data_IF_007499629083
#
_entry.id   IF_007499629083
#
_cell.length_a   1.000
_cell.length_b   1.000
_cell.length_c   1.000
_cell.angle_alpha   90.00
_cell.angle_beta   90.00
_cell.angle_gamma   90.00
#
_symmetry.space_group_name_H-M   'P 1'
#
loop_
_entity.id
_entity.type
_entity.pdbx_description
1 polymer ?
#
# COMPACT_ATOMS: atom_id res chain seq x y z
N UNK A 1 -0.20 16.67 -9.59
CA UNK A 1 -0.90 15.40 -9.69
C UNK A 1 -1.06 14.57 -10.54
N UNK A 2 -0.16 13.56 -10.71
CA UNK A 2 -0.22 12.43 -12.41
C UNK A 2 -1.00 11.60 -11.48
N UNK A 3 -2.20 11.11 -12.49
CA UNK A 3 -2.82 9.57 -12.10
C UNK A 3 -2.20 8.47 -13.07
N UNK A 4 -1.07 8.29 -13.21
CA UNK A 4 -0.49 7.22 -13.66
C UNK A 4 0.70 6.69 -12.72
N UNK A 5 1.74 5.83 -13.03
CA UNK A 5 2.97 5.02 -12.80
C UNK A 5 3.81 5.95 -13.55
N UNK A 6 4.86 7.03 -13.03
CA UNK A 6 5.93 7.70 -13.58
C UNK A 6 7.30 7.16 -13.46
N UNK A 7 7.77 6.58 -14.78
CA UNK A 7 9.26 6.61 -14.33
C UNK A 7 10.13 8.15 -13.59
N UNK A 8 11.68 7.47 -13.02
CA UNK A 8 11.99 8.58 -12.42
C UNK A 8 12.57 9.71 -13.68
N UNK A 9 12.65 9.20 -14.42
CA UNK A 9 12.39 10.51 -15.67
C UNK A 9 11.60 10.98 -16.63
N UNK A 10 10.53 10.15 -16.46
CA UNK A 10 9.25 11.04 -17.00
C UNK A 10 8.98 12.14 -15.34
N UNK A 11 8.97 11.60 -14.25
CA UNK A 11 8.63 12.75 -13.70
C UNK A 11 9.33 14.09 -13.31
N UNK A 12 11.05 13.17 -13.57
CA UNK A 12 12.15 15.17 -14.20
C UNK A 12 11.14 15.89 -15.02
N UNK A 13 11.44 15.37 -16.12
CA UNK A 13 10.52 16.13 -17.21
C UNK A 13 9.37 16.95 -17.33
N UNK A 14 8.05 16.20 -16.56
CA UNK A 14 7.20 17.48 -16.20
C UNK A 14 7.41 18.19 -14.99
N UNK A 15 8.38 17.88 -13.85
CA UNK A 15 8.89 18.63 -13.31
C UNK A 15 9.31 20.04 -14.08
N UNK A 16 10.80 19.65 -14.62
CA UNK A 16 11.33 20.98 -15.49
C UNK A 16 9.93 21.16 -16.20
N UNK A 17 9.48 21.13 -17.01
CA UNK A 17 8.37 21.99 -17.50
C UNK A 17 7.08 22.42 -16.77
N UNK A 18 6.73 21.74 -15.59
CA UNK A 18 5.72 22.25 -15.22
C UNK A 18 6.49 24.00 -14.01
N UNK A 19 7.76 23.56 -13.77
CA UNK A 19 8.54 24.23 -12.37
C UNK A 19 7.39 24.01 -11.09
N UNK A 20 7.19 22.99 -11.37
CA UNK A 20 6.18 22.77 -9.65
C UNK A 20 6.48 20.81 -9.47
N UNK A 21 7.00 20.53 -8.16
CA UNK A 21 6.66 19.46 -7.44
C UNK A 21 5.19 18.46 -8.21
N UNK A 22 6.22 17.32 -8.99
CA UNK A 22 5.12 16.11 -9.49
C UNK A 22 4.96 14.89 -8.59
N UNK A 23 3.57 14.34 -8.25
CA UNK A 23 3.58 13.52 -7.60
C UNK A 23 2.81 12.33 -8.54
N UNK A 24 2.75 11.37 -8.81
CA UNK A 24 2.82 10.31 -9.24
C UNK A 24 1.56 9.47 -8.42
N UNK A 25 0.78 8.49 -9.08
CA UNK A 25 0.01 7.84 -8.12
C UNK A 25 0.57 6.86 -6.97
N UNK A 26 1.95 6.25 -7.33
CA UNK A 26 2.23 5.56 -6.27
C UNK A 26 2.88 6.41 -5.36
N UNK A 27 3.39 7.54 -5.28
CA UNK A 27 4.07 8.57 -4.30
C UNK A 27 2.83 8.87 -3.56
N UNK A 28 1.31 9.28 -4.17
CA UNK A 28 0.41 9.80 -3.42
C UNK A 28 -0.25 8.38 -2.76
N UNK A 29 -0.49 7.69 -3.32
CA UNK A 29 -1.05 6.49 -2.18
C UNK A 29 0.28 5.93 -1.08
N UNK A 30 1.74 6.47 -1.06
CA UNK A 30 2.30 6.31 -0.21
C UNK A 30 2.25 7.05 0.94
N UNK A 31 2.35 8.55 0.59
CA UNK A 31 1.73 9.75 1.76
C UNK A 31 0.28 9.10 2.51
N UNK A 32 -0.84 8.29 1.90
CA UNK A 32 -1.62 8.27 1.83
C UNK A 32 -2.05 7.54 3.11
N UNK A 33 -1.00 6.60 3.08
CA UNK A 33 -0.41 5.21 3.66
C UNK A 33 0.30 5.70 4.93
N UNK A 34 1.28 6.84 4.88
CA UNK A 34 2.08 7.29 6.14
C UNK A 34 1.03 8.32 7.01
N UNK A 35 0.05 8.69 6.59
CA UNK A 35 -0.65 9.34 7.51
C UNK A 35 -1.50 8.60 8.29
N UNK A 36 -1.83 7.53 7.67
CA UNK A 36 -2.30 6.03 8.65
C UNK A 36 -2.16 4.80 9.15
N UNK A 37 -0.73 5.07 9.09
CA UNK A 37 0.32 4.02 9.85
C UNK A 37 0.69 4.63 10.96
N UNK A 38 -0.28 4.36 12.15
CA UNK A 38 -0.48 3.89 13.47
C UNK A 38 0.53 3.01 14.04
N UNK A 39 0.11 2.10 13.99
CA UNK A 39 0.81 0.94 14.29
C UNK A 39 2.24 0.72 14.06
N UNK A 40 3.32 -0.02 14.95
CA UNK A 40 4.82 -0.04 14.62
C UNK A 40 5.07 -0.51 13.17
N UNK A 41 4.02 -2.21 13.20
CA UNK A 41 3.94 -2.81 11.71
C UNK A 41 3.66 -1.53 10.23
N UNK A 42 2.57 -1.08 10.33
CA UNK A 42 2.31 0.03 9.26
C UNK A 42 3.41 0.80 8.90
N UNK A 43 4.35 1.56 10.16
CA UNK A 43 5.22 1.94 9.76
C UNK A 43 6.17 1.87 9.32
N UNK A 44 6.55 0.43 9.79
CA UNK A 44 8.00 -0.78 8.90
C UNK A 44 7.32 -0.70 7.92
N UNK A 45 6.31 -0.91 7.38
CA UNK A 45 5.63 -1.23 5.91
C UNK A 45 5.55 0.07 4.78
N UNK A 46 5.29 1.03 5.34
CA UNK A 46 5.64 2.25 4.77
C UNK A 46 7.05 3.07 4.24
N UNK A 47 7.41 2.93 5.52
CA UNK A 47 8.88 3.01 5.33
C UNK A 47 9.61 2.14 4.06
N UNK A 48 9.39 1.29 4.35
CA UNK A 48 9.96 0.41 3.05
C UNK A 48 9.64 0.41 2.22
N UNK A 49 8.26 0.82 1.82
CA UNK A 49 7.54 1.07 0.45
C UNK A 49 8.05 2.53 -0.24
N UNK A 50 7.99 3.56 0.80
CA UNK A 50 8.84 4.76 0.59
C UNK A 50 9.85 4.93 -0.14
N UNK A 51 11.01 3.75 1.18
CA UNK A 51 12.64 3.87 0.50
C UNK A 51 12.69 2.95 -0.71
N UNK A 52 12.13 2.39 -1.28
CA UNK A 52 11.90 1.41 -2.39
C UNK A 52 11.63 2.29 -3.47
N UNK A 53 10.61 3.35 -3.18
CA UNK A 53 10.07 4.09 -3.82
C UNK A 53 10.66 4.90 -4.24
N UNK A 54 11.58 5.98 -3.52
CA UNK A 54 12.84 6.63 -3.93
C UNK A 54 14.00 6.41 -3.81
N UNK A 55 14.92 4.97 -3.82
CA UNK A 55 16.07 4.90 -4.32
C UNK A 55 15.99 4.63 -5.45
N UNK A 56 15.49 4.63 -7.20
CA UNK A 56 15.46 4.60 -8.08
C UNK A 56 15.64 6.02 -8.48
N UNK A 57 14.82 6.69 -7.51
CA UNK A 57 14.32 8.65 -8.02
C UNK A 57 15.99 9.37 -7.33
N UNK A 58 16.52 8.99 -6.60
CA UNK A 58 17.59 9.29 -5.66
C UNK A 58 18.64 10.04 -7.21
N UNK A 59 18.79 11.03 -6.74
CA UNK A 59 19.66 12.41 -7.94
C UNK A 59 20.31 13.23 -6.85
N UNK A 60 21.77 13.59 -7.69
CA UNK A 60 22.29 14.86 -6.97
C UNK A 60 21.61 16.05 -7.35
N UNK A 61 21.50 16.88 -6.45
CA UNK A 61 20.48 18.72 -6.66
C UNK A 61 22.36 18.96 -6.35
N UNK A 62 22.28 19.90 -7.70
CA UNK A 62 23.44 21.27 -7.78
C UNK A 62 23.02 22.62 -7.93
N UNK A 63 23.87 23.05 -6.65
CA UNK A 63 23.10 24.26 -6.15
C UNK A 63 23.84 25.46 -7.13
N UNK A 64 22.73 26.43 -7.75
CA UNK A 64 23.54 27.13 -8.65
C UNK A 64 25.08 27.71 -8.58
N UNK A 65 25.25 27.84 -7.21
CA UNK A 65 26.94 28.67 -6.69
C UNK A 65 27.41 27.79 -6.26
N UNK A 66 27.55 26.62 -6.92
CA UNK A 66 28.80 25.66 -6.84
C UNK A 66 28.99 24.87 -5.35
N UNK A 67 28.22 25.70 -4.11
CA UNK A 67 28.66 24.83 -3.05
C UNK A 67 28.00 23.39 -3.37
N UNK A 68 27.95 22.88 -2.07
CA UNK A 68 27.18 21.50 -1.87
C UNK A 68 25.80 21.63 -1.47
N UNK A 69 25.31 21.25 -2.58
CA UNK A 69 23.88 20.66 -2.81
C UNK A 69 23.60 19.93 -1.91
N UNK A 70 22.47 19.92 -1.02
CA UNK A 70 21.62 18.60 -0.36
C UNK A 70 21.11 17.30 -1.41
N UNK A 71 20.89 16.35 -0.40
CA UNK A 71 20.25 15.49 -1.36
C UNK A 71 18.47 15.36 -1.61
N UNK A 72 18.07 15.76 -2.56
CA UNK A 72 16.78 15.55 -2.90
C UNK A 72 16.27 14.32 -3.54
N UNK A 73 15.26 13.20 -2.98
CA UNK A 73 14.19 13.00 -3.63
C UNK A 73 13.20 14.09 -3.95
N UNK A 74 13.07 14.35 -5.45
CA UNK A 74 12.19 15.20 -6.22
C UNK A 74 11.09 16.03 -4.85
N UNK A 75 11.61 17.29 -5.23
CA UNK A 75 10.72 18.09 -3.92
C UNK A 75 9.14 18.02 -3.66
N UNK A 76 8.78 17.22 -4.64
CA UNK A 76 7.30 17.07 -4.31
C UNK A 76 7.07 15.85 -2.81
N UNK A 77 8.45 15.10 -2.21
CA UNK A 77 8.18 14.73 -1.21
C UNK A 77 8.47 15.08 -0.03
N UNK A 78 8.13 16.56 0.15
CA UNK A 78 8.23 17.64 1.14
C UNK A 78 8.37 16.35 2.73
N UNK A 79 9.15 17.50 3.58
CA UNK A 79 9.29 16.67 5.04
C UNK A 79 7.83 16.82 5.59
N UNK A 80 7.14 15.33 6.17
CA UNK A 80 6.19 15.57 6.82
C UNK A 80 5.52 16.49 7.75
N UNK A 81 4.56 17.66 7.94
CA UNK A 81 4.69 18.58 9.79
C UNK A 81 4.56 17.67 10.79
N UNK A 82 4.90 16.30 11.00
CA UNK A 82 5.27 15.60 11.88
C UNK A 82 6.99 14.88 12.17
N UNK A 83 7.38 16.10 11.39
CA UNK A 83 9.22 15.61 12.28
C UNK A 83 9.65 14.62 11.88
N UNK A 84 9.46 13.48 10.40
CA UNK A 84 9.96 12.57 9.79
C UNK A 84 10.99 13.00 8.80
N UNK A 85 12.01 13.48 9.48
CA UNK A 85 13.01 13.90 8.64
C UNK A 85 14.04 12.63 8.17
N UNK A 86 13.48 12.22 7.12
CA UNK A 86 14.38 11.03 6.06
C UNK A 86 15.41 11.31 5.33
N UNK A 87 16.18 12.72 5.55
CA UNK A 87 17.36 13.27 5.11
C UNK A 87 18.11 14.21 6.12
N UNK A 88 18.03 13.56 7.24
CA UNK A 88 18.52 14.24 8.89
C UNK A 88 20.14 14.07 8.50
N UNK A 89 20.73 14.86 7.66
CA UNK A 89 22.21 14.69 7.25
C UNK A 89 23.01 16.17 7.66
N UNK A 90 22.28 16.85 8.49
CA UNK A 90 23.35 18.39 8.33
C UNK A 90 22.57 19.28 7.74
N UNK A 91 22.49 20.34 8.28
CA UNK A 91 22.89 21.75 7.94
C UNK A 91 21.34 22.47 7.63
N UNK A 92 20.71 23.79 8.16
CA UNK A 92 19.28 24.08 8.22
C UNK A 92 18.94 25.29 7.16
N UNK A 93 18.33 25.63 7.41
CA UNK A 93 18.17 27.30 6.46
C UNK A 93 17.00 27.46 5.50
N UNK A 94 15.79 27.96 6.14
CA UNK A 94 14.62 27.99 4.94
C UNK A 94 15.01 29.52 4.49
N UNK A 95 14.15 29.26 3.12
CA UNK A 95 14.25 30.41 2.09
C UNK A 95 13.98 30.24 0.67
N UNK A 96 12.50 30.45 0.26
CA UNK A 96 12.31 29.92 -1.50
C UNK A 96 13.69 30.98 -2.20
N UNK A 97 14.47 30.32 -3.35
CA UNK A 97 14.93 30.40 -3.90
C UNK A 97 15.14 29.53 -5.53
N UNK A 98 15.68 30.27 -6.08
CA UNK A 98 15.35 29.76 -8.06
C UNK A 98 15.43 28.51 -8.29
N UNK A 99 14.94 28.21 -9.34
CA UNK A 99 15.06 26.93 -10.57
C UNK A 99 15.84 26.34 -10.60
N UNK A 100 15.67 24.93 -9.96
CA UNK A 100 16.63 24.16 -9.95
C UNK A 100 17.22 23.32 -11.12
N UNK A 101 18.35 23.46 -11.44
CA UNK A 101 18.93 22.33 -12.61
C UNK A 101 19.49 21.57 -12.24
N UNK A 102 18.94 20.23 -13.12
CA UNK A 102 19.67 18.89 -12.44
C UNK A 102 20.27 18.41 -13.30
N UNK A 103 21.71 18.15 -13.44
CA UNK A 103 22.36 17.92 -14.97
C UNK A 103 22.11 16.73 -14.64
N UNK A 104 22.05 16.27 -16.41
CA UNK A 104 22.03 14.80 -16.28
C UNK A 104 23.39 14.37 -16.81
N UNK A 105 23.71 12.98 -16.38
CA UNK A 105 25.51 12.54 -16.34
C UNK A 105 25.72 12.21 -17.64
N UNK A 106 24.75 12.67 -18.92
CA UNK A 106 25.39 12.97 -20.25
C UNK A 106 25.43 14.33 -20.65
N UNK A 107 26.68 14.92 -20.75
CA UNK A 107 27.09 15.92 -21.67
C UNK A 107 28.59 16.21 -21.47
N UNK A 108 29.33 15.78 -22.18
CA UNK A 108 30.46 15.54 -22.29
C UNK A 108 30.73 15.42 -23.86
N UNK A 109 31.21 17.18 -24.61
CA UNK A 109 31.76 16.63 -26.06
C UNK A 109 31.73 18.33 -26.28
N UNK A 110 32.35 19.02 -25.77
CA UNK A 110 32.98 19.89 -26.84
C UNK A 110 33.70 21.31 -25.70
N UNK A 111 34.90 21.45 -25.75
CA UNK A 111 35.72 22.06 -25.16
C UNK A 111 37.11 21.74 -24.54
N UNK A 112 38.17 21.37 -25.27
CA UNK A 112 39.63 22.28 -25.27
C UNK A 112 40.52 21.70 -24.03
N UNK A 113 41.26 20.78 -24.54
CA UNK A 113 42.78 20.72 -23.85
C UNK A 113 43.08 20.29 -22.41
N UNK A 114 44.06 19.39 -22.27
CA UNK A 114 44.88 18.98 -21.36
C UNK A 114 44.71 18.29 -19.99
N UNK A 115 45.13 17.01 -19.77
CA UNK A 115 45.53 16.13 -18.84
C UNK A 115 44.89 15.12 -18.69
N UNK A 116 45.72 14.06 -19.04
CA UNK A 116 46.03 12.65 -19.16
C UNK A 116 46.33 12.31 -17.89
N UNK A 117 45.12 11.22 -16.92
CA UNK A 117 44.54 10.67 -16.18
C UNK A 117 43.87 9.70 -16.34
N UNK A 118 43.92 8.82 -16.42
CA UNK A 118 42.82 7.96 -17.08
C UNK A 118 42.04 7.23 -15.30
N UNK A 119 40.36 6.77 -15.81
CA UNK A 119 39.86 6.35 -15.04
C UNK A 119 38.26 6.47 -15.01
N UNK A 120 37.82 5.85 -16.08
CA UNK A 120 36.16 6.30 -16.53
C UNK A 120 35.36 5.77 -15.15
N UNK A 121 34.27 6.59 -15.76
CA UNK A 121 32.96 5.47 -15.12
C UNK A 121 32.65 5.87 -13.36
N UNK A 122 33.91 6.52 -12.62
CA UNK A 122 33.48 6.57 -10.83
C UNK A 122 31.90 7.36 -10.92
N UNK A 123 31.10 6.71 -11.03
CA UNK A 123 29.93 7.25 -10.11
C UNK A 123 30.06 8.02 -9.06
N UNK A 124 29.61 9.21 -8.66
CA UNK A 124 29.35 10.01 -7.82
C UNK A 124 29.61 9.16 -6.06
N UNK A 125 30.47 9.23 -5.70
CA UNK A 125 30.63 8.64 -4.55
C UNK A 125 29.99 8.77 -3.10
N UNK A 126 29.24 10.20 -3.37
CA UNK A 126 28.29 10.14 -2.05
C UNK A 126 26.92 9.81 -2.71
N UNK A 127 26.83 10.03 -3.69
CA UNK A 127 25.31 9.42 -4.28
C UNK A 127 25.33 7.74 -3.72
N UNK A 128 26.40 6.96 -3.69
CA UNK A 128 26.99 5.55 -3.71
C UNK A 128 26.84 5.29 -2.31
N UNK A 129 26.95 6.36 -1.37
CA UNK A 129 27.16 6.38 0.18
C UNK A 129 25.54 6.34 0.69
N UNK A 130 24.87 7.15 -0.27
CA UNK A 130 23.18 7.40 0.42
C UNK A 130 22.49 6.14 -0.31
N UNK A 131 22.61 5.72 -1.17
CA UNK A 131 22.77 4.52 -2.12
C UNK A 131 22.71 3.15 -1.41
N UNK A 132 23.84 3.05 -0.76
CA UNK A 132 24.15 1.72 0.13
C UNK A 132 23.22 2.20 1.89
N UNK A 133 23.55 3.23 2.23
CA UNK A 133 22.55 3.68 3.53
C UNK A 133 20.76 3.07 3.67
N UNK A 134 20.68 3.73 2.11
CA UNK A 134 19.07 3.19 1.80
C UNK A 134 18.65 1.52 1.41
N UNK A 135 19.84 0.78 0.94
CA UNK A 135 19.79 -0.11 0.77
C UNK A 135 20.09 -1.09 1.89
N UNK A 136 21.42 -0.46 2.66
CA UNK A 136 20.79 -1.49 3.99
C UNK A 136 19.88 -0.62 5.33
N UNK A 137 18.96 0.28 4.89
CA UNK A 137 17.98 -0.09 5.70
C UNK A 137 16.97 -0.60 5.24
N UNK A 138 16.75 -0.63 4.25
CA UNK A 138 15.89 -1.51 3.38
C UNK A 138 15.99 -3.04 4.06
N UNK A 139 17.02 -3.38 3.71
CA UNK A 139 17.53 -4.87 4.49
C UNK A 139 17.37 -5.29 6.04
N UNK A 140 17.29 -3.95 7.52
CA UNK A 140 16.97 -3.98 8.04
C UNK A 140 15.62 -4.01 8.36
N UNK A 141 14.88 -3.14 7.43
CA UNK A 141 13.44 -3.31 7.61
C UNK A 141 12.77 -4.58 7.09
N UNK A 142 12.96 -5.07 6.33
CA UNK A 142 12.60 -6.48 6.04
C UNK A 142 13.08 -7.23 7.01
N UNK A 143 13.78 -7.32 7.67
CA UNK A 143 14.23 -8.16 8.76
C UNK A 143 13.13 -8.17 10.02
N UNK A 144 12.78 -6.95 10.17
CA UNK A 144 11.93 -6.68 11.18
C UNK A 144 10.31 -6.94 11.23
N UNK A 145 10.06 -6.94 9.82
CA UNK A 145 8.69 -7.35 8.93
C UNK A 145 8.70 -8.76 9.40
N UNK A 146 10.03 -9.64 8.79
CA UNK A 146 9.79 -10.80 8.99
C UNK A 146 9.57 -11.30 10.84
N UNK A 147 10.30 -10.70 11.72
CA UNK A 147 10.09 -10.69 12.93
C UNK A 147 8.57 -10.66 13.35
N UNK A 148 7.94 -9.45 12.52
CA UNK A 148 6.51 -9.56 13.49
C UNK A 148 5.75 -10.53 12.52
N UNK A 149 5.98 -11.01 11.69
CA UNK A 149 5.02 -11.79 10.65
C UNK A 149 5.48 -13.34 11.11
N UNK A 150 6.78 -13.26 11.50
CA UNK A 150 6.84 -14.87 12.35
C UNK A 150 5.98 -14.51 13.85
N UNK A 151 5.80 -13.69 14.58
CA UNK A 151 4.77 -13.86 15.98
C UNK A 151 3.43 -13.47 15.29
N UNK A 152 3.20 -13.25 14.57
CA UNK A 152 1.40 -13.15 13.44
C UNK A 152 1.48 -15.10 13.43
N UNK A 153 2.45 -15.92 13.04
CA UNK A 153 2.46 -17.07 12.78
C UNK A 153 2.20 -18.19 13.90
N UNK A 154 2.84 -17.94 14.84
CA UNK A 154 2.83 -18.01 16.80
C UNK A 154 1.64 -18.12 17.47
N UNK A 155 0.78 -16.74 17.09
CA UNK A 155 -0.37 -16.45 17.02
C UNK A 155 -1.72 -17.12 16.32
N UNK A 156 -1.13 -17.60 15.08
CA UNK A 156 -2.40 -18.11 14.01
C UNK A 156 -2.08 -20.17 14.99
N UNK A 157 -0.84 -20.10 15.18
CA UNK A 157 -1.24 -21.20 15.43
C UNK A 157 -2.10 -21.71 16.96
N UNK A 158 -1.60 -20.62 18.07
CA UNK A 158 -2.44 -20.25 19.19
C UNK A 158 -3.63 -20.28 18.76
N UNK A 159 -4.26 -19.95 17.79
CA UNK A 159 -5.67 -19.81 17.54
C UNK A 159 -6.00 -21.14 16.81
N UNK A 160 -5.42 -21.76 16.29
CA UNK A 160 -5.75 -23.07 15.92
C UNK A 160 -5.94 -24.14 16.27
N UNK A 161 -4.87 -24.19 17.59
CA UNK A 161 -4.82 -25.15 18.85
C UNK A 161 -6.12 -24.16 19.53
N UNK A 162 -6.66 -24.05 20.10
CA UNK A 162 -8.32 -23.28 20.24
C UNK A 162 -9.33 -23.43 19.65
N UNK A 163 -9.14 -24.20 18.44
CA UNK A 163 -10.29 -24.23 18.18
C UNK A 163 -11.19 -22.72 17.47
N UNK A 164 -10.21 -22.32 16.83
CA UNK A 164 -10.96 -20.82 16.79
C UNK A 164 -11.02 -20.41 15.39
N UNK A 165 -11.89 -20.49 14.62
CA UNK A 165 -11.33 -20.30 12.96
C UNK A 165 -11.69 -19.32 12.45
N UNK A 166 -10.60 -18.72 11.75
CA UNK A 166 -10.40 -17.61 11.18
C UNK A 166 -10.75 -16.79 9.87
N UNK A 167 -11.57 -16.09 9.86
CA UNK A 167 -12.59 -15.00 8.49
C UNK A 167 -11.80 -14.09 8.24
N UNK A 168 -10.85 -14.07 6.93
CA UNK A 168 -10.59 -13.00 6.06
C UNK A 168 -10.81 -12.22 5.28
N UNK A 169 -11.53 -10.84 5.27
CA UNK A 169 -12.09 -9.77 4.42
C UNK A 169 -11.26 -9.46 3.74
N UNK A 170 -11.32 -9.39 1.97
CA UNK A 170 -10.45 -8.94 1.13
C UNK A 170 -11.81 -8.26 0.02
N UNK A 171 -11.20 -7.59 -0.74
CA UNK A 171 -11.94 -6.49 -1.73
C UNK A 171 -10.97 -5.30 -1.72
N UNK A 172 -11.59 -4.72 -2.92
CA UNK A 172 -11.04 -3.25 -3.39
C UNK A 172 -11.34 -2.33 -2.29
N UNK A 173 -10.40 -1.17 -2.58
CA UNK A 173 -10.75 -0.14 -1.67
C UNK A 173 -12.42 0.48 -1.82
N UNK A 174 -13.30 1.25 -0.44
CA UNK A 174 -14.08 1.96 -0.86
C UNK A 174 -15.40 0.55 -1.42
N UNK A 175 -15.04 -1.03 -1.34
CA UNK A 175 -16.30 -1.86 -1.34
C UNK A 175 -17.03 -1.70 -0.25
N UNK A 176 -16.63 -1.38 1.43
CA UNK A 176 -17.15 -1.55 2.53
C UNK A 176 -16.92 -2.63 3.40
N UNK A 177 -15.63 -3.36 3.41
CA UNK A 177 -14.70 -3.96 4.05
C UNK A 177 -14.72 -3.77 5.50
N UNK A 178 -14.41 -2.37 5.88
CA UNK A 178 -14.16 -1.86 7.39
C UNK A 178 -16.08 -2.11 7.90
N UNK A 179 -16.50 -1.33 7.38
CA UNK A 179 -18.31 -1.52 7.26
C UNK A 179 -18.81 -3.21 7.64
N UNK A 180 -18.49 -3.77 6.76
CA UNK A 180 -18.63 -5.08 7.05
C UNK A 180 -18.53 -6.20 8.59
N UNK A 181 -16.91 -5.35 8.89
CA UNK A 181 -16.18 -5.84 9.88
C UNK A 181 -16.68 -5.49 10.81
N UNK A 182 -17.03 -4.26 11.25
CA UNK A 182 -17.93 -3.54 12.41
C UNK A 182 -19.18 -4.55 12.44
N UNK A 183 -20.09 -4.67 11.21
CA UNK A 183 -21.36 -5.31 11.86
C UNK A 183 -20.93 -6.41 12.20
N UNK A 184 -20.18 -7.35 11.60
CA UNK A 184 -19.50 -8.71 11.71
C UNK A 184 -19.14 -9.08 13.48
N UNK A 185 -18.01 -7.88 14.16
CA UNK A 185 -17.91 -7.95 15.24
C UNK A 185 -18.79 -6.41 16.52
N UNK A 186 -19.51 -6.83 15.87
CA UNK A 186 -20.32 -5.46 16.50
C UNK A 186 -20.94 -6.40 18.21
N UNK A 187 -21.19 -7.30 18.05
CA UNK A 187 -22.00 -7.82 19.84
C UNK A 187 -20.79 -8.54 20.73
N UNK A 188 -19.35 -7.82 20.50
CA UNK A 188 -18.11 -7.80 21.36
C UNK A 188 -16.84 -7.26 21.43
N UNK A 189 -16.70 -6.36 20.56
CA UNK A 189 -15.16 -5.59 20.74
C UNK A 189 -15.76 -4.35 20.56
N UNK A 190 -15.18 -3.42 20.96
CA UNK A 190 -14.39 -1.94 21.27
C UNK A 190 -14.98 -1.48 19.97
N UNK A 191 -15.33 -0.93 19.57
CA UNK A 191 -15.60 0.22 18.08
C UNK A 191 -14.26 0.33 17.43
N UNK A 192 -14.75 -0.40 16.12
CA UNK A 192 -13.69 -0.03 14.81
C UNK A 192 -13.84 1.55 14.78
N UNK A 193 -13.09 2.23 14.17
CA UNK A 193 -13.14 3.66 13.79
C UNK A 193 -13.88 3.45 12.91
N UNK A 194 -15.25 4.46 12.54
CA UNK A 194 -16.60 4.55 11.56
C UNK A 194 -15.49 4.36 10.35
N UNK A 195 -16.53 3.90 10.06
CA UNK A 195 -15.91 3.68 8.04
C UNK A 195 -15.74 5.17 7.46
N UNK A 196 -14.54 5.13 6.85
CA UNK A 196 -14.10 6.64 6.22
C UNK A 196 -14.26 6.20 4.56
N UNK A 197 -14.94 7.21 4.09
CA UNK A 197 -15.31 6.81 2.43
C UNK A 197 -13.71 7.69 2.00
N UNK A 198 -12.80 6.93 2.34
CA UNK A 198 -11.90 7.36 1.68
C UNK A 198 -10.34 5.90 1.54
N UNK A 199 -9.52 6.07 0.57
CA UNK A 199 -8.44 4.62 0.02
C UNK A 199 -7.88 4.26 1.38
N UNK A 200 -7.81 3.11 1.84
CA UNK A 200 -7.08 2.43 2.62
C UNK A 200 -7.60 2.78 4.10
N UNK A 201 -8.75 2.75 4.30
CA UNK A 201 -9.24 3.06 5.97
C UNK A 201 -8.78 2.03 6.94
N UNK A 202 -8.23 0.95 6.40
CA UNK A 202 -7.41 0.00 7.30
C UNK A 202 -5.98 -0.59 6.46
N UNK A 203 -5.12 -0.18 7.38
CA UNK A 203 -3.35 -0.26 7.12
C UNK A 203 -3.31 -1.75 7.53
N UNK A 204 -3.66 -1.80 8.97
CA UNK A 204 -3.13 -3.20 9.64
C UNK A 204 -4.40 -3.80 9.88
N UNK A 205 -4.11 -5.44 9.49
CA UNK A 205 -5.41 -6.84 10.34
C UNK A 205 -5.94 -6.65 11.92
N UNK A 206 -6.87 -5.80 12.14
CA UNK A 206 -7.24 -6.40 13.45
C UNK A 206 -8.01 -7.16 13.60
N UNK A 207 -7.55 -8.42 14.07
CA UNK A 207 -8.14 -9.40 14.20
C UNK A 207 -8.90 -9.00 15.71
N UNK A 208 -10.41 -9.62 14.96
CA UNK A 208 -11.18 -9.56 16.33
C UNK A 208 -12.37 -11.11 16.35
N UNK A 209 -12.98 -10.75 17.29
CA UNK A 209 -13.31 -12.48 17.76
C UNK A 209 -14.97 -11.78 17.51
N UNK A 210 -15.87 -12.22 16.64
CA UNK A 210 -17.64 -12.11 16.40
C UNK A 210 -17.72 -13.48 16.78
N UNK A 211 -19.26 -13.59 17.11
CA UNK A 211 -19.72 -14.82 16.96
C UNK A 211 -20.74 -14.93 15.99
N UNK A 212 -21.01 -16.47 15.52
CA UNK A 212 -21.69 -16.88 14.58
C UNK A 212 -23.23 -16.77 15.07
N UNK A 213 -24.15 -16.58 14.90
CA UNK A 213 -25.90 -16.41 14.95
C UNK A 213 -26.43 -17.51 15.08
N UNK A 214 -25.44 -18.60 14.47
CA UNK A 214 -26.39 -20.19 14.80
C UNK A 214 -26.15 -21.40 15.50
N UNK A 215 -24.86 -21.29 16.32
CA UNK A 215 -24.32 -22.00 17.33
C UNK A 215 -23.52 -21.39 18.19
N UNK A 216 -23.02 -19.83 18.76
CA UNK A 216 -22.82 -19.12 19.46
C UNK A 216 -20.79 -19.62 19.42
N UNK A 217 -20.86 -19.69 18.53
CA UNK A 217 -19.08 -20.34 17.73
C UNK A 217 -18.67 -19.48 17.95
N UNK A 218 -17.44 -18.82 18.31
CA UNK A 218 -16.44 -18.00 18.32
C UNK A 218 -15.54 -18.00 16.62
N UNK A 219 -15.78 -16.89 16.15
CA UNK A 219 -14.18 -16.87 14.89
C UNK A 219 -13.94 -15.52 15.35
N UNK A 220 -12.39 -15.64 14.52
CA UNK A 220 -11.66 -14.45 14.66
C UNK A 220 -11.71 -14.09 12.82
N UNK A 221 -12.14 -12.78 12.94
CA UNK A 221 -12.27 -11.99 11.86
C UNK A 221 -11.11 -11.07 11.65
N UNK A 222 -10.37 -11.30 10.55
CA UNK A 222 -9.52 -10.27 10.34
C UNK A 222 -9.75 -9.14 9.05
N UNK A 223 -9.86 -7.71 9.29
CA UNK A 223 -10.12 -6.86 8.60
C UNK A 223 -8.51 -6.72 7.65
N UNK A 224 -8.57 -6.47 6.29
CA UNK A 224 -7.30 -6.05 5.61
C UNK A 224 -7.18 -4.61 4.75
N UNK A 225 -6.13 -4.46 4.09
CA UNK A 225 -5.58 -3.40 3.68
C UNK A 225 -6.50 -3.67 2.04
N UNK A 226 -7.21 -2.49 1.62
CA UNK A 226 -8.20 -2.35 0.34
C UNK A 226 -7.18 -2.93 -0.88
N UNK A 227 -7.44 -3.45 -1.76
CA UNK A 227 -6.97 -3.59 -3.25
C UNK A 227 -7.33 -2.15 -4.08
N UNK A 228 -6.45 -1.73 -4.70
CA UNK A 228 -6.40 -0.75 -5.52
C UNK A 228 -5.68 -1.31 -7.21
N UNK A 229 -5.87 -1.00 -7.75
CA UNK A 229 -5.19 -1.31 -9.01
C UNK A 229 -4.22 -0.93 -9.17
N UNK A 230 -3.26 -1.81 -10.26
CA UNK A 230 -1.83 -1.67 -10.19
C UNK A 230 -0.88 -1.04 -8.71
N UNK A 231 -1.41 -2.25 -7.31
CA UNK A 231 -0.47 -1.82 -6.71
C UNK A 231 1.13 -2.11 -6.79
N UNK A 232 1.84 -1.08 -6.64
CA UNK A 232 3.14 -1.01 -6.83
C UNK A 232 3.77 -1.90 -6.45
N UNK A 233 4.96 -2.51 -6.87
CA UNK A 233 5.91 -4.07 -7.17
C UNK A 233 6.34 -3.52 -5.16
N UNK A 234 7.06 -2.21 -5.12
CA UNK A 234 7.21 -2.15 -3.78
C UNK A 234 6.68 -2.05 -2.28
N UNK A 235 5.62 -2.15 -2.75
CA UNK A 235 4.31 -1.70 -2.32
C UNK A 235 3.40 -2.98 -1.30
N UNK A 236 3.41 -3.84 -2.30
CA UNK A 236 3.05 -5.36 -2.36
C UNK A 236 3.91 -6.40 -1.74
N UNK A 237 5.07 -5.69 -1.73
CA UNK A 237 6.23 -6.47 -1.09
C UNK A 237 6.21 -5.93 0.30
N UNK A 238 5.97 -4.83 1.09
CA UNK A 238 5.30 -4.10 1.79
C UNK A 238 3.87 -5.13 2.61
N UNK A 239 3.27 -5.02 1.67
CA UNK A 239 1.38 -5.54 2.35
C UNK A 239 1.66 -7.30 1.84
N UNK A 240 2.90 -7.64 1.72
CA UNK A 240 2.63 -9.22 1.67
C UNK A 240 2.38 -9.97 2.92
N UNK A 241 2.94 -9.23 3.89
CA UNK A 241 2.93 -9.78 5.34
C UNK A 241 1.65 -9.77 5.75
N UNK A 242 0.80 -8.98 5.41
CA UNK A 242 -0.55 -8.41 6.60
C UNK A 242 -1.44 -9.36 5.02
N UNK A 243 -1.21 -9.62 3.89
CA UNK A 243 -2.00 -10.64 2.97
C UNK A 243 -1.80 -12.07 3.41
N UNK A 244 -0.43 -12.16 4.07
CA UNK A 244 -0.50 -14.08 4.68
C UNK A 244 -1.32 -13.92 5.24
N UNK A 245 -1.43 -13.27 6.50
CA UNK A 245 -3.19 -13.94 7.49
C UNK A 245 -4.42 -14.07 6.36
N UNK A 246 -4.42 -13.02 5.75
CA UNK A 246 -5.81 -13.62 4.81
C UNK A 246 -5.61 -14.85 3.79
N UNK A 247 -4.73 -14.98 3.39
CA UNK A 247 -4.49 -16.75 2.71
C UNK A 247 -4.20 -17.64 3.11
N UNK A 248 -3.89 -17.37 4.77
CA UNK A 248 -3.55 -18.44 5.70
C UNK A 248 -5.30 -18.57 6.49
N UNK A 249 -6.35 -17.49 5.97
CA UNK A 249 -7.43 -17.84 6.71
C UNK A 249 -8.36 -19.04 6.37
N UNK A 250 -9.31 -19.58 7.43
CA UNK A 250 -10.11 -20.83 7.10
C UNK A 250 -11.31 -20.47 5.96
N UNK A 251 -11.78 -19.35 5.88
CA UNK A 251 -12.74 -18.90 5.33
C UNK A 251 -11.97 -16.95 4.45
N UNK A 252 -12.78 -17.15 3.50
CA UNK A 252 -12.49 -15.47 2.30
C UNK A 252 -14.05 -14.70 1.99
N UNK A 253 -13.91 -13.71 2.86
CA UNK A 253 -15.27 -12.59 2.63
C UNK A 253 -14.67 -11.76 1.35
N UNK A 254 -14.91 -12.00 0.09
CA UNK A 254 -14.37 -11.40 -1.03
C UNK A 254 -15.40 -10.26 -1.11
N UNK A 255 -15.62 -8.96 -0.57
CA UNK A 255 -16.57 -7.41 -0.79
C UNK A 255 -16.12 -6.91 -1.99
N UNK A 256 -17.35 -6.72 -2.87
CA UNK A 256 -17.49 -6.30 -4.05
C UNK A 256 -18.76 -5.49 -3.83
N UNK A 257 -18.21 -4.30 -4.67
CA UNK A 257 -19.40 -3.22 -4.75
C UNK A 257 -20.37 -3.46 -5.70
N UNK A 258 -21.73 -3.48 -5.39
CA UNK A 258 -22.40 -3.84 -6.79
C UNK A 258 -22.41 -3.05 -7.92
N UNK A 259 -22.77 -1.79 -7.20
CA UNK A 259 -23.19 -0.38 -7.94
C UNK A 259 -22.04 0.35 -8.97
N UNK A 260 -20.50 -0.56 -8.62
CA UNK A 260 -19.62 0.18 -9.52
C UNK A 260 -19.62 -0.68 -10.78
N UNK A 261 -19.71 0.47 -12.19
CA UNK A 261 -19.29 -0.48 -13.26
C UNK A 261 -18.12 -1.07 -13.36
N UNK A 262 -17.07 -0.84 -12.88
CA UNK A 262 -15.66 -1.48 -12.91
C UNK A 262 -15.70 -2.70 -11.71
N UNK A 263 -16.74 -3.54 -11.22
CA UNK A 263 -16.88 -4.81 -10.33
C UNK A 263 -15.93 -5.71 -10.96
N UNK A 264 -16.38 -5.99 -12.16
CA UNK A 264 -15.72 -7.67 -12.67
C UNK A 264 -14.28 -7.41 -13.23
N UNK A 265 -13.38 -6.15 -13.30
CA UNK A 265 -12.20 -5.62 -13.16
C UNK A 265 -11.96 -5.94 -12.15
N UNK A 266 -12.47 -5.07 -11.00
CA UNK A 266 -11.91 -5.20 -9.78
C UNK A 266 -11.93 -6.81 -8.88
N UNK A 267 -12.52 -7.52 -9.44
CA UNK A 267 -13.00 -8.76 -8.85
C UNK A 267 -12.06 -9.81 -9.45
N UNK A 268 -11.74 -9.33 -10.77
CA UNK A 268 -10.62 -10.19 -11.15
C UNK A 268 -8.94 -9.60 -10.57
N UNK A 269 -9.21 -8.65 -10.69
CA UNK A 269 -7.49 -8.13 -10.44
C UNK A 269 -7.36 -8.47 -8.73
N UNK A 270 -8.57 -8.67 -7.73
CA UNK A 270 -8.22 -9.10 -6.56
C UNK A 270 -7.82 -10.67 -6.76
N UNK A 271 -8.77 -11.67 -7.44
CA UNK A 271 -8.07 -12.89 -7.48
C UNK A 271 -6.71 -12.98 -8.38
N UNK A 272 -6.68 -11.94 -8.92
CA UNK A 272 -4.98 -12.52 -9.88
C UNK A 272 -4.27 -12.09 -8.76
N UNK A 273 -4.08 -11.30 -7.71
CA UNK A 273 -3.13 -10.79 -6.39
C UNK A 273 -3.10 -11.84 -5.38
N UNK A 274 -4.51 -12.42 -5.34
CA UNK A 274 -4.67 -13.57 -4.36
C UNK A 274 -3.91 -14.81 -4.88
N UNK A 275 -3.50 -15.33 -6.15
CA UNK A 275 -3.22 -16.33 -6.79
C UNK A 275 -1.79 -16.11 -7.11
N UNK A 276 -0.97 -14.39 -7.27
CA UNK A 276 0.68 -14.43 -6.94
C UNK A 276 0.68 -14.72 -5.91
N UNK A 277 -0.55 -14.99 -4.62
CA UNK A 277 -0.02 -14.77 -3.12
C UNK A 277 -0.03 -16.34 -3.16
N UNK A 278 0.13 -17.55 -4.06
CA UNK A 278 -0.20 -18.95 -3.66
C UNK A 278 -0.92 -19.55 -3.73
N UNK A 279 -2.54 -18.77 -4.04
CA UNK A 279 -3.55 -19.31 -3.58
C UNK A 279 -4.22 -19.70 -4.49
N UNK A 280 -4.47 -21.37 -4.91
CA UNK A 280 -4.60 -22.16 -5.62
C UNK A 280 -6.26 -21.43 -6.37
N UNK A 281 -6.47 -22.03 -7.16
CA UNK A 281 -8.05 -21.92 -7.66
C UNK A 281 -9.15 -22.70 -7.06
N UNK A 282 -8.60 -24.14 -6.72
CA UNK A 282 -9.50 -24.93 -5.94
C UNK A 282 -10.04 -24.17 -4.33
N UNK A 283 -8.74 -24.17 -3.88
CA UNK A 283 -8.77 -23.35 -2.57
C UNK A 283 -9.66 -22.26 -2.61
N UNK A 284 -9.54 -20.92 -3.77
CA UNK A 284 -10.23 -20.06 -4.17
C UNK A 284 -11.67 -20.47 -3.68
N UNK A 285 -11.98 -21.29 -4.79
CA UNK A 285 -13.53 -21.49 -5.04
C UNK A 285 -14.24 -22.27 -3.78
N UNK A 286 -13.13 -23.02 -3.09
CA UNK A 286 -13.81 -23.68 -1.53
C UNK A 286 -13.69 -22.76 -0.70
N UNK A 287 -13.30 -22.04 -0.49
CA UNK A 287 -13.02 -21.09 0.67
C UNK A 287 -13.33 -19.37 0.50
N UNK A 288 -13.55 -19.04 -0.54
CA UNK A 288 -14.41 -18.00 -0.88
C UNK A 288 -15.69 -17.23 -0.75
N UNK A 289 -16.43 -17.20 -0.69
CA UNK A 289 -17.88 -16.05 -0.18
C UNK A 289 -17.97 -14.51 -0.25
N UNK A 290 -18.34 -14.80 -2.15
CA UNK A 290 -18.63 -13.19 -2.60
C UNK A 290 -19.90 -12.39 -1.83
N UNK A 291 -19.18 -11.59 -1.41
CA UNK A 291 -20.29 -10.14 -0.85
C UNK A 291 -20.66 -9.49 -1.45
N UNK A 292 -21.70 -9.23 -2.80
CA UNK A 292 -21.55 -8.28 -3.23
C UNK A 292 -22.85 -7.05 -2.15
N UNK A 293 -22.13 -6.06 -1.82
CA UNK A 293 -22.34 -4.91 -1.23
C UNK A 293 -22.72 -3.60 -1.73
N UNK A 294 -23.35 -3.08 -1.17
CA UNK A 294 -23.95 -1.82 -1.88
C UNK A 294 -25.34 -2.10 -2.95
N UNK A 295 -25.96 -2.96 -2.62
CA UNK A 295 -27.02 -3.49 -3.45
C UNK A 295 -28.22 -2.34 -3.51
N UNK A 296 -28.65 -1.46 -2.26
CA UNK A 296 -29.34 -0.02 -2.41
C UNK A 296 -29.38 0.64 -3.30
N UNK A 297 -28.05 0.98 -3.78
CA UNK A 297 -27.42 1.53 -4.83
C UNK A 297 -28.06 1.26 -6.03
N UNK A 298 -28.65 0.02 -6.42
CA UNK A 298 -28.94 -0.37 -7.69
C UNK A 298 -30.89 -0.08 -7.78
N UNK A 299 -30.92 0.19 -9.11
CA UNK A 299 -32.55 0.65 -9.02
C UNK A 299 -33.40 0.20 -8.82
N UNK A 300 -34.61 0.65 -8.30
CA UNK A 300 -35.51 -0.71 -7.84
C UNK A 300 -35.92 -1.69 -9.16
N UNK A 301 -36.22 -3.18 -8.96
CA UNK A 301 -36.46 -4.19 -10.12
C UNK A 301 -35.11 -4.71 -10.48
N UNK A 302 -34.39 -4.29 -9.81
CA UNK A 302 -32.34 -5.17 -10.44
C UNK A 302 -32.62 -6.35 -9.30
N UNK A 303 -32.61 -7.71 -10.29
CA UNK A 303 -32.98 -9.01 -9.45
C UNK A 303 -31.93 -9.21 -8.36
N UNK A 304 -30.53 -8.44 -7.63
CA UNK A 304 -30.01 -8.50 -7.02
C UNK A 304 -30.29 -8.15 -5.82
N UNK A 305 -31.31 -7.02 -6.08
CA UNK A 305 -31.76 -6.17 -5.17
C UNK A 305 -33.34 -7.21 -4.09
N UNK A 306 -33.58 -7.63 -5.15
CA UNK A 306 -34.95 -9.00 -5.02
C UNK A 306 -33.98 -10.11 -4.27
N UNK A 307 -32.87 -10.37 -4.58
CA UNK A 307 -31.81 -11.43 -4.15
C UNK A 307 -31.78 -11.44 -2.62
N UNK A 308 -31.49 -9.68 -2.23
CA UNK A 308 -30.90 -8.93 -1.19
C UNK A 308 -32.06 -8.83 0.08
N UNK A 309 -33.31 -8.80 -0.53
CA UNK A 309 -34.66 -8.97 0.57
C UNK A 309 -35.06 -10.28 0.81
N UNK A 310 -35.01 -11.01 -0.19
CA UNK A 310 -35.02 -12.61 -0.05
C UNK A 310 -34.26 -13.54 0.89
N UNK A 311 -33.37 -12.41 1.44
CA UNK A 311 -32.09 -13.31 2.51
C UNK A 311 -31.74 -14.60 1.28
N UNK A 312 -31.14 -13.96 0.33
CA UNK A 312 -30.62 -15.34 -0.37
C UNK A 312 -29.03 -15.46 -0.71
N UNK A 313 -28.37 -15.58 -0.27
CA UNK A 313 -26.86 -16.21 -1.12
C UNK A 313 -27.32 -17.43 -1.20
N UNK A 314 -26.90 -17.87 -2.82
CA UNK A 314 -26.59 -19.22 -3.31
C UNK A 314 -24.94 -19.08 -3.07
N UNK A 315 -25.00 -20.28 -1.76
CA UNK A 315 -23.94 -20.84 -0.81
C UNK A 315 -21.85 -19.85 -1.01
N UNK A 316 -22.22 -19.57 -2.19
CA UNK A 316 -20.25 -18.93 -2.65
C UNK A 316 -20.83 -17.06 -2.83
N UNK A 317 -22.40 -16.80 -2.66
CA UNK A 317 -22.71 -15.30 -3.34
C UNK A 317 -23.71 -14.80 -2.24
N UNK A 318 -23.40 -13.94 -1.78
CA UNK A 318 -24.34 -12.99 -0.68
C UNK A 318 -24.38 -11.67 -0.82
N UNK A 319 -25.76 -11.15 -0.87
CA UNK A 319 -25.90 -9.42 -1.27
C UNK A 319 -26.77 -9.00 0.06
N UNK A 320 -25.93 -7.71 0.01
CA UNK A 320 -25.87 -6.73 1.29
C UNK A 320 -26.17 -5.78 0.76
N UNK A 321 -27.12 -5.01 2.09
CA UNK A 321 -27.41 -3.55 2.12
C UNK A 321 -26.09 -2.60 2.64
N UNK A 322 -25.34 -1.62 1.79
CA UNK A 322 -24.24 -0.60 2.23
C UNK A 322 -24.59 0.37 3.67
#
# INVERSE_FOLDING_TARGET
FVNAVLTPLQERHLEASLQRPVVDRVGLIIRLFAQRAHTREARLQVELASLTYQLPRLVRVRTPDGSRGGFGAGAAFGTPADGWNFASGGGGGGGGGPALQVVSARQRGASGAGGLGGGGGAGDPELRRQRYRIQSRVAALRRQLREVAEARSVQRRGRRAAGLPTVGIVGYTNVGKTSLARVLCSRGSSSLPPPADMLFATLDPAVRRAWLPTHGTAVAVSDTVGFIRDLPIGLVAAFRATLEEVVAADLLLHVLDASSPNVAEQRSAVLAVLRQLGVDEHTLACRTIEVWNKVDLLGKGDERVNAAEGGGGDGQRWWLKG
#
